data_IF_635316119444
#
_entry.id   IF_635316119444
#
_cell.length_a   1.000
_cell.length_b   1.000
_cell.length_c   1.000
_cell.angle_alpha   90.00
_cell.angle_beta   90.00
_cell.angle_gamma   90.00
#
_symmetry.space_group_name_H-M   'P 1'
#
loop_
_entity.id
_entity.type
_entity.pdbx_description
1 polymer ?
#
# COMPACT_ATOMS: atom_id res chain seq x y z
N UNK A 1 -0.85 -17.11 -12.91
CA UNK A 1 -0.62 -16.73 -11.50
C UNK A 1 -1.12 -15.51 -10.87
N UNK A 2 -2.28 -15.80 -10.05
CA UNK A 2 -3.21 -14.37 -9.74
C UNK A 2 -2.62 -13.90 -8.62
N UNK A 3 -2.22 -12.08 -9.36
CA UNK A 3 -1.23 -11.08 -8.01
C UNK A 3 -2.08 -11.72 -6.48
N UNK A 4 -3.33 -11.92 -6.66
CA UNK A 4 -3.72 -12.08 -5.30
C UNK A 4 -2.73 -13.90 -4.52
N UNK A 5 -2.12 -14.56 -5.54
CA UNK A 5 -1.50 -15.86 -5.30
C UNK A 5 -0.26 -15.78 -4.60
N UNK A 6 0.63 -14.70 -5.90
CA UNK A 6 1.81 -13.92 -5.24
C UNK A 6 1.53 -13.11 -3.54
N UNK A 7 0.28 -12.27 -3.47
CA UNK A 7 0.08 -11.83 -2.00
C UNK A 7 -0.15 -12.98 -1.40
N UNK A 8 -0.49 -14.30 -0.94
CA UNK A 8 -0.88 -14.78 0.06
C UNK A 8 0.31 -16.10 -0.32
N UNK A 9 1.06 -16.69 -1.50
CA UNK A 9 2.57 -17.74 -1.15
C UNK A 9 3.31 -17.29 -0.64
N UNK A 10 3.23 -15.69 -0.59
CA UNK A 10 4.52 -15.32 0.64
C UNK A 10 4.29 -15.39 1.68
N UNK A 11 2.97 -15.64 2.75
CA UNK A 11 3.12 -16.05 3.58
C UNK A 11 3.22 -17.03 4.69
N UNK A 12 4.02 -18.37 4.03
CA UNK A 12 4.22 -19.23 4.43
C UNK A 12 5.53 -19.49 5.03
N UNK A 13 6.25 -18.43 5.48
CA UNK A 13 7.67 -18.84 6.12
C UNK A 13 8.04 -17.19 6.43
N UNK A 14 7.75 -15.96 6.59
CA UNK A 14 7.78 -14.72 7.21
C UNK A 14 6.71 -14.62 8.33
N UNK A 15 6.70 -14.19 9.72
CA UNK A 15 6.11 -14.12 10.44
C UNK A 15 5.21 -12.76 10.72
N UNK A 16 3.44 -12.97 11.20
CA UNK A 16 3.11 -11.65 11.57
C UNK A 16 3.18 -10.44 11.07
N UNK A 17 3.76 -9.83 10.03
CA UNK A 17 3.33 -8.08 10.11
C UNK A 17 2.72 -8.31 8.97
N UNK A 18 2.46 -9.14 7.73
CA UNK A 18 1.73 -9.23 6.60
C UNK A 18 0.26 -8.60 6.84
N UNK A 19 0.23 -7.16 6.93
CA UNK A 19 -1.44 -6.61 7.52
C UNK A 19 -2.02 -6.38 5.90
N UNK A 20 -2.99 -7.27 5.49
CA UNK A 20 -3.72 -7.39 4.34
C UNK A 20 -4.82 -6.16 5.29
N UNK A 21 -4.88 -4.93 4.25
CA UNK A 21 -6.15 -4.46 4.50
C UNK A 21 -6.58 -3.46 3.49
N UNK A 22 -7.95 -3.79 3.42
CA UNK A 22 -8.38 -3.36 2.65
C UNK A 22 -9.10 -1.36 2.66
N UNK A 23 -8.55 -0.40 1.55
CA UNK A 23 -8.92 0.83 1.14
C UNK A 23 -9.61 0.87 0.20
N UNK A 24 -10.96 1.73 0.45
CA UNK A 24 -11.71 2.06 -0.46
C UNK A 24 -11.55 3.51 -0.91
N UNK A 25 -11.30 3.84 -2.40
CA UNK A 25 -11.32 5.05 -2.90
C UNK A 25 -12.41 5.21 -3.40
N UNK A 26 -13.64 4.97 -3.28
CA UNK A 26 -14.91 5.75 -3.38
C UNK A 26 -16.13 4.60 -2.00
N UNK A 27 -15.44 5.54 -1.09
CA UNK A 27 -16.89 5.28 0.35
C UNK A 27 -17.97 5.71 -0.01
N UNK A 28 -19.00 5.30 0.50
CA UNK A 28 -20.49 5.53 0.01
C UNK A 28 -20.96 6.95 0.77
N UNK A 29 -19.96 6.29 2.78
CA UNK A 29 -20.29 7.60 3.57
C UNK A 29 -19.29 8.43 3.82
N UNK A 30 -17.99 8.88 2.59
CA UNK A 30 -16.81 9.26 2.73
C UNK A 30 -16.61 10.41 2.33
N UNK A 31 -15.72 11.69 2.79
CA UNK A 31 -15.63 12.72 2.49
C UNK A 31 -15.33 13.21 0.80
N UNK A 32 -15.22 12.24 0.26
CA UNK A 32 -15.26 12.15 -1.65
C UNK A 32 -16.69 12.61 -2.21
N UNK A 33 -16.44 13.42 -2.44
CA UNK A 33 -17.76 14.51 -3.00
C UNK A 33 -18.05 13.83 -4.64
N UNK A 34 -16.95 13.00 -5.31
CA UNK A 34 -16.76 12.98 -6.75
C UNK A 34 -16.47 11.04 -6.89
N UNK A 35 -17.20 10.22 -7.19
CA UNK A 35 -16.40 8.99 -7.27
C UNK A 35 -15.27 9.05 -8.56
N UNK A 36 -14.16 8.38 -8.49
CA UNK A 36 -13.04 8.50 -9.43
C UNK A 36 -12.96 6.95 -10.02
N UNK A 37 -12.50 6.76 -11.02
CA UNK A 37 -12.17 4.94 -11.65
C UNK A 37 -11.07 4.86 -10.86
N UNK A 38 -10.38 3.54 -11.17
CA UNK A 38 -8.97 2.87 -10.92
C UNK A 38 -8.06 3.64 -11.27
N UNK A 39 -8.20 4.11 -12.75
CA UNK A 39 -7.09 4.85 -13.32
C UNK A 39 -6.50 5.77 -12.22
N UNK A 40 -7.35 7.05 -12.15
CA UNK A 40 -7.53 7.80 -11.45
C UNK A 40 -6.88 7.49 -9.68
N UNK A 41 -7.47 6.66 -9.53
CA UNK A 41 -6.81 5.99 -8.08
C UNK A 41 -5.56 5.59 -8.22
N UNK A 42 -5.44 4.58 -8.61
CA UNK A 42 -3.54 4.49 -9.65
C UNK A 42 -2.88 5.65 -9.62
N UNK A 43 -3.29 6.74 -10.22
CA UNK A 43 -2.33 8.00 -10.19
C UNK A 43 -2.23 8.89 -8.57
N UNK A 44 -3.40 8.69 -8.21
CA UNK A 44 -3.95 9.29 -6.83
C UNK A 44 -2.82 8.37 -6.02
N UNK A 45 -2.61 7.00 -5.96
CA UNK A 45 -1.98 6.59 -5.02
C UNK A 45 -0.31 6.87 -5.51
N UNK A 46 0.19 6.61 -6.78
CA UNK A 46 1.51 6.87 -7.03
C UNK A 46 1.79 8.33 -6.88
N UNK A 47 0.86 9.03 -6.53
CA UNK A 47 1.45 10.29 -6.18
C UNK A 47 2.15 10.34 -4.92
N UNK A 48 0.89 9.94 -4.03
CA UNK A 48 1.09 9.70 -2.46
C UNK A 48 2.42 9.16 -2.26
N UNK A 49 2.70 8.15 -2.92
CA UNK A 49 4.00 6.83 -2.51
C UNK A 49 4.94 7.43 -2.82
N UNK A 50 5.20 8.29 -4.12
CA UNK A 50 6.53 8.89 -4.63
C UNK A 50 6.48 10.02 -3.77
N UNK A 51 5.47 10.87 -3.14
CA UNK A 51 5.88 12.06 -2.34
C UNK A 51 5.94 12.29 -1.52
N UNK A 52 5.69 11.01 -0.62
CA UNK A 52 6.06 10.96 1.15
C UNK A 52 7.73 10.03 1.63
N UNK A 53 8.20 10.51 1.92
CA UNK A 53 9.24 9.81 2.75
C UNK A 53 9.43 9.77 3.99
N UNK A 54 8.60 8.81 4.85
CA UNK A 54 8.57 8.27 5.84
C UNK A 54 10.17 8.55 6.53
N UNK A 55 10.42 8.67 7.84
CA UNK A 55 11.98 8.74 8.06
C UNK A 55 13.05 8.77 6.87
N UNK A 56 13.07 9.66 5.94
CA UNK A 56 13.72 9.82 5.14
C UNK A 56 14.05 8.62 4.05
N UNK A 57 13.22 7.71 4.11
CA UNK A 57 13.37 6.78 2.97
C UNK A 57 13.16 7.48 1.27
N UNK A 58 13.59 6.43 0.83
CA UNK A 58 12.98 7.06 -0.80
C UNK A 58 12.05 6.08 -1.38
N UNK A 59 11.19 5.94 -1.87
CA UNK A 59 10.32 5.82 -2.62
C UNK A 59 10.59 5.41 -4.26
N UNK A 60 10.60 4.20 -4.82
CA UNK A 60 10.93 3.50 -6.07
C UNK A 60 9.79 2.81 -6.38
N UNK A 61 9.05 3.13 -7.41
CA UNK A 61 8.14 2.08 -8.10
C UNK A 61 8.75 1.34 -8.39
N UNK A 62 8.84 0.05 -8.43
CA UNK A 62 10.00 -1.49 -8.72
C UNK A 62 8.84 -2.14 -9.86
N UNK A 63 7.81 -2.23 -9.76
CA UNK A 63 6.63 -2.87 -10.55
C UNK A 63 5.31 -2.18 -11.23
N UNK A 64 4.81 -1.76 -12.18
CA UNK A 64 4.33 -1.52 -12.29
C UNK A 64 2.98 -2.34 -13.62
N UNK A 65 1.83 -3.09 -12.86
CA UNK A 65 0.77 -3.38 -14.12
C UNK A 65 -0.12 -2.38 -14.12
N UNK A 66 -1.24 -3.36 -14.76
CA UNK A 66 -2.90 -2.85 -15.08
C UNK A 66 -3.62 -2.10 -13.36
N UNK A 67 -3.30 -3.39 -13.01
CA UNK A 67 -4.11 -3.98 -10.96
C UNK A 67 -3.02 -4.00 -10.12
N UNK A 68 -1.46 -4.27 -10.31
CA UNK A 68 -0.32 -4.13 -9.17
C UNK A 68 0.49 -2.94 -9.14
N UNK A 69 0.67 -2.89 -8.16
CA UNK A 69 2.11 -1.41 -7.94
C UNK A 69 2.74 -2.19 -6.84
N UNK A 70 4.47 -2.57 -7.34
CA UNK A 70 5.53 -2.54 -6.08
C UNK A 70 6.22 -1.41 -5.77
N UNK A 71 6.33 -0.67 -4.84
CA UNK A 71 7.04 0.22 -4.44
C UNK A 71 8.49 -0.11 -3.72
N UNK A 72 9.37 0.17 -3.59
CA UNK A 72 10.74 -0.16 -2.73
C UNK A 72 10.91 1.09 -1.64
N UNK A 73 10.57 1.18 -0.66
CA UNK A 73 11.55 1.76 0.17
C UNK A 73 13.12 1.65 0.91
N UNK A 74 13.63 2.51 0.49
CA UNK A 74 15.18 2.35 0.60
C UNK A 74 15.24 2.94 2.02
N UNK A 75 16.05 2.80 2.92
CA UNK A 75 16.50 3.68 3.96
C UNK A 75 18.23 4.14 3.51
N UNK A 76 18.16 5.61 4.36
CA UNK A 76 19.16 5.96 3.74
C UNK A 76 20.67 5.72 4.16
N UNK A 77 20.92 5.38 5.15
CA UNK A 77 21.97 4.73 6.26
C UNK A 77 22.57 3.40 5.77
N UNK A 78 21.24 2.56 5.99
CA UNK A 78 21.76 1.26 5.92
C UNK A 78 21.41 0.40 4.69
N UNK A 79 20.90 1.00 4.28
CA UNK A 79 20.95 0.15 2.24
C UNK A 79 19.41 -0.86 2.25
N UNK A 80 18.34 -0.80 3.76
CA UNK A 80 17.52 -2.07 4.21
C UNK A 80 16.23 -1.01 3.21
N UNK A 81 15.96 -2.25 2.51
CA UNK A 81 14.56 -2.13 1.65
C UNK A 81 13.86 -3.17 2.09
N UNK A 82 12.53 -2.17 2.13
CA UNK A 82 11.32 -2.68 2.22
C UNK A 82 10.41 -2.92 0.51
N UNK A 83 9.48 -3.67 1.07
CA UNK A 83 8.62 -3.90 -0.52
C UNK A 83 7.15 -3.27 0.34
N UNK A 84 6.45 -2.36 -0.41
CA UNK A 84 4.99 -2.13 -0.36
C UNK A 84 4.07 -2.62 -1.58
N UNK A 85 3.41 -3.66 -1.19
CA UNK A 85 2.75 -4.03 -2.59
C UNK A 85 1.15 -3.49 -2.89
N UNK A 86 0.36 -3.15 -3.37
CA UNK A 86 -1.12 -2.64 -3.81
C UNK A 86 -1.30 -3.48 -4.83
N UNK A 87 -2.45 -3.96 -4.55
CA UNK A 87 -3.45 -4.85 -5.45
C UNK A 87 -4.73 -4.05 -5.65
N UNK A 88 -5.12 -4.15 -6.77
CA UNK A 88 -6.55 -3.55 -7.35
C UNK A 88 -7.42 -5.08 -7.45
N UNK A 89 -8.09 -5.81 -7.07
CA UNK A 89 -8.81 -7.10 -7.21
C UNK A 89 -9.76 -6.30 -8.68
N UNK A 90 -10.26 -7.54 -9.15
CA UNK A 90 -11.25 -7.26 -10.22
C UNK A 90 -12.23 -7.44 -9.74
N UNK A 91 -13.57 -6.37 -10.03
CA UNK A 91 -14.78 -6.51 -9.59
C UNK A 91 -15.31 -5.18 -9.85
N UNK A 92 -16.96 -4.83 -9.30
CA UNK A 92 -17.28 -3.61 -9.25
C UNK A 92 -16.72 -2.73 -7.90
N UNK A 93 -15.82 -3.32 -7.32
CA UNK A 93 -16.14 -2.84 -5.55
C UNK A 93 -14.62 -1.95 -5.68
N UNK A 94 -14.46 -0.29 -5.53
CA UNK A 94 -13.78 0.29 -5.24
C UNK A 94 -12.93 0.40 -4.75
N UNK A 95 -11.83 -0.85 -4.08
CA UNK A 95 -10.86 -1.57 -3.28
C UNK A 95 -9.85 -1.67 -3.46
N UNK A 96 -8.38 -1.29 -2.49
CA UNK A 96 -7.58 -1.86 -3.00
C UNK A 96 -6.98 -2.95 -1.89
N UNK A 97 -5.99 -3.42 -2.14
CA UNK A 97 -6.09 -4.63 -0.98
C UNK A 97 -3.74 -3.44 -0.99
N UNK A 98 -3.45 -3.90 0.39
CA UNK A 98 -1.86 -3.72 0.53
C UNK A 98 -1.09 -4.81 1.22
N UNK A 99 -0.16 -4.82 1.31
CA UNK A 99 0.59 -5.57 1.80
C UNK A 99 2.22 -4.53 2.24
N UNK A 100 2.69 -4.32 3.37
CA UNK A 100 4.10 -3.95 3.74
C UNK A 100 5.17 -5.36 4.46
N UNK A 101 6.57 -5.18 3.30
CA UNK A 101 7.21 -6.71 3.90
C UNK A 101 8.26 -6.10 3.85
N UNK A 102 9.20 -6.78 5.11
CA UNK A 102 10.65 -6.02 5.29
C UNK A 102 11.27 -7.51 4.61
N UNK A 103 12.39 -7.22 3.59
CA UNK A 103 13.59 -8.01 2.80
C UNK A 103 14.33 -8.61 3.70
N UNK A 104 14.70 -8.08 4.99
CA UNK A 104 15.80 -8.83 6.16
C UNK A 104 15.09 -8.46 7.16
N UNK A 105 14.74 -9.61 7.85
CA UNK A 105 14.88 -9.82 9.26
C UNK A 105 13.39 -9.53 10.27
N UNK A 106 13.39 -9.82 11.55
CA UNK A 106 11.82 -9.40 11.98
C UNK A 106 12.72 -8.32 12.91
N UNK A 107 13.40 -7.03 12.94
CA UNK A 107 13.54 -6.23 13.58
C UNK A 107 12.29 -5.02 13.21
N UNK A 108 11.46 -5.43 13.62
CA UNK A 108 10.07 -4.17 13.29
C UNK A 108 10.24 -3.29 14.24
N UNK A 109 11.37 -2.18 13.75
CA UNK A 109 11.28 -0.72 14.43
C UNK A 109 10.04 0.18 14.41
N UNK A 110 9.20 -0.43 14.45
CA UNK A 110 7.73 -0.24 13.83
C UNK A 110 7.78 0.50 12.87
N UNK A 111 8.91 0.96 12.46
CA UNK A 111 9.33 1.48 10.90
C UNK A 111 7.72 1.05 9.61
N UNK A 112 7.62 -0.15 9.16
CA UNK A 112 6.68 -0.37 8.54
C UNK A 112 5.25 0.33 8.88
N UNK A 113 4.84 -0.21 10.19
CA UNK A 113 3.94 0.40 10.44
C UNK A 113 3.45 1.84 10.35
N UNK A 114 4.81 2.66 10.83
CA UNK A 114 4.66 4.61 10.71
C UNK A 114 4.48 5.01 9.11
N UNK A 115 5.07 3.49 8.25
CA UNK A 115 5.10 4.48 7.10
C UNK A 115 3.62 3.93 6.00
N UNK A 116 2.79 2.58 6.60
CA UNK A 116 1.84 2.57 6.53
C UNK A 116 0.35 3.34 7.25
N UNK A 117 0.81 4.29 8.24
CA UNK A 117 -0.15 5.30 8.85
C UNK A 117 0.16 6.54 8.30
N UNK A 118 1.26 6.85 7.43
CA UNK A 118 1.21 8.05 7.48
C UNK A 118 0.94 8.40 5.55
N UNK A 119 1.12 6.68 4.70
CA UNK A 119 0.24 6.59 3.27
C UNK A 119 -0.96 6.64 3.72
N UNK A 120 -1.79 6.17 4.77
CA UNK A 120 -3.04 6.05 5.44
C UNK A 120 -3.47 7.62 5.66
N UNK A 121 -3.12 8.24 6.54
CA UNK A 121 -3.32 9.71 6.34
C UNK A 121 -3.30 10.11 5.30
N UNK A 122 -2.10 10.18 4.00
CA UNK A 122 -2.16 11.14 3.20
C UNK A 122 -3.24 10.99 1.88
N UNK A 123 -3.46 9.31 2.01
CA UNK A 123 -4.83 9.22 0.66
C UNK A 123 -6.55 9.47 1.84
N UNK A 124 -6.54 9.15 2.93
CA UNK A 124 -7.65 9.79 3.70
C UNK A 124 -7.66 11.17 3.43
N UNK A 125 -6.62 11.94 3.20
CA UNK A 125 -7.06 13.66 2.77
C UNK A 125 -7.68 13.56 1.32
N UNK A 126 -6.97 12.55 0.42
CA UNK A 126 -7.55 12.64 -0.76
C UNK A 126 -9.12 11.90 -0.77
N UNK A 127 -9.86 11.46 0.04
CA UNK A 127 -11.39 10.79 0.53
C UNK A 127 -10.96 9.27 0.46
N UNK A 128 -10.30 8.95 0.66
CA UNK A 128 -10.30 7.34 0.84
C UNK A 128 -10.67 6.87 2.51
N UNK A 129 -10.87 5.70 2.21
CA UNK A 129 -11.41 5.43 3.78
C UNK A 129 -10.97 4.03 3.73
N UNK A 130 -10.72 3.63 4.61
CA UNK A 130 -10.88 1.97 5.14
C UNK A 130 -12.53 1.23 5.05
N UNK A 131 -12.06 0.46 4.27
CA UNK A 131 -13.53 -0.82 4.31
C UNK A 131 -13.13 -1.67 5.58
N UNK A 132 -13.82 -1.99 6.56
CA UNK A 132 -14.11 -2.73 7.57
C UNK A 132 -14.05 -2.03 9.05
N UNK A 133 -14.48 -2.87 9.63
CA UNK A 133 -14.72 -2.13 11.49
C UNK A 133 -13.49 -3.40 12.12
N UNK A 134 -12.12 -2.82 12.69
CA UNK A 134 -11.23 -3.24 13.15
C UNK A 134 -12.06 -4.33 14.50
#
# INVERSE_FOLDING_TARGET
MVAREVLLRSSEVAALAAIFHFRNYNPEDGRRKKPINKDEAIAELLQVVTSLKPDNFTPRVAERREDYIRVEYESPIMGFVDDVEFWFPPGKKSIVEYRSASRIGNFDFDINKKRIKALRSELEKKGWSSEGRF
#
